data_IF_596247490994
#
_entry.id   IF_596247490994
#
_cell.length_a   1.000
_cell.length_b   1.000
_cell.length_c   1.000
_cell.angle_alpha   90.00
_cell.angle_beta   90.00
_cell.angle_gamma   90.00
#
_symmetry.space_group_name_H-M   'P 1'
#
loop_
_entity.id
_entity.type
_entity.pdbx_description
1 polymer ?
#
# COMPACT_ATOMS: atom_id res chain seq x y z
N UNK A 1 3.00 -22.73 8.57
CA UNK A 1 4.19 -21.69 7.53
C UNK A 1 4.71 -20.93 8.72
N UNK A 2 6.35 -20.83 8.44
CA UNK A 2 6.95 -20.28 9.63
C UNK A 2 7.04 -18.59 9.30
N UNK A 3 6.38 -17.50 9.71
CA UNK A 3 6.47 -16.28 9.17
C UNK A 3 7.61 -15.37 9.60
N UNK A 4 8.31 -15.04 8.87
CA UNK A 4 9.57 -14.06 9.59
C UNK A 4 8.97 -12.87 9.69
N UNK A 5 7.75 -12.42 9.91
CA UNK A 5 7.92 -11.06 11.14
C UNK A 5 6.50 -11.15 11.38
N UNK A 6 6.98 -10.54 13.14
CA UNK A 6 5.94 -10.41 13.86
C UNK A 6 4.55 -9.51 13.66
N UNK A 7 5.00 -8.62 12.67
CA UNK A 7 3.49 -8.11 11.94
C UNK A 7 3.65 -7.10 10.96
N UNK A 8 3.04 -7.99 9.70
CA UNK A 8 3.94 -7.31 8.14
C UNK A 8 2.81 -5.89 7.94
N UNK A 9 3.52 -4.70 8.75
CA UNK A 9 3.14 -3.22 8.82
C UNK A 9 2.80 -3.09 7.50
N UNK A 10 3.44 -2.99 6.82
CA UNK A 10 3.34 -2.34 5.22
C UNK A 10 2.33 -2.62 4.66
N UNK A 11 1.84 -3.82 4.14
CA UNK A 11 1.03 -4.79 3.39
C UNK A 11 -0.45 -4.40 4.55
N UNK A 12 -0.53 -4.27 6.17
CA UNK A 12 -1.95 -3.80 6.80
C UNK A 12 -1.95 -2.46 6.48
N UNK A 13 -0.79 -1.72 6.64
CA UNK A 13 -1.29 -0.35 6.18
C UNK A 13 -1.96 -0.10 4.92
N UNK A 14 -1.34 -0.75 3.80
CA UNK A 14 -2.20 -0.77 2.94
C UNK A 14 -3.70 -1.45 2.81
N UNK A 15 -4.04 -2.16 3.15
CA UNK A 15 -4.99 -3.20 3.55
C UNK A 15 -5.63 -1.64 4.32
N UNK A 16 -5.68 -1.06 5.19
CA UNK A 16 -6.52 -0.59 5.98
C UNK A 16 -6.72 0.83 5.30
N UNK A 17 -5.80 0.80 4.68
CA UNK A 17 -6.07 2.51 3.55
C UNK A 17 -7.00 2.18 2.61
N UNK A 18 -6.91 1.37 1.77
CA UNK A 18 -7.44 0.94 0.60
C UNK A 18 -9.12 0.61 1.35
N UNK A 19 -9.03 -0.20 2.27
CA UNK A 19 -10.55 -0.43 2.79
C UNK A 19 -11.16 0.96 3.14
N UNK A 20 -10.61 1.87 3.65
CA UNK A 20 -11.11 3.19 3.95
C UNK A 20 -11.35 3.96 2.52
N UNK A 21 -10.21 3.81 2.16
CA UNK A 21 -10.97 4.72 0.19
C UNK A 21 -12.30 3.70 0.29
N UNK A 22 -12.19 2.72 -0.08
CA UNK A 22 -13.63 1.91 -0.78
C UNK A 22 -14.62 2.00 -0.28
N UNK A 23 -14.40 2.41 1.21
CA UNK A 23 -16.10 2.64 2.02
C UNK A 23 -16.28 4.30 1.69
N UNK A 24 -15.36 5.10 1.85
CA UNK A 24 -15.02 6.34 1.13
C UNK A 24 -16.31 6.79 -0.36
N UNK A 25 -15.53 6.11 -0.90
CA UNK A 25 -15.72 5.96 -2.37
C UNK A 25 -17.55 5.24 -2.70
N UNK A 26 -17.81 4.24 -1.83
CA UNK A 26 -19.16 3.41 -1.45
C UNK A 26 -20.34 4.81 -1.15
N UNK A 27 -19.40 5.37 -0.15
CA UNK A 27 -20.51 6.30 0.70
C UNK A 27 -20.37 7.98 0.04
N UNK A 28 -19.75 8.33 -1.03
CA UNK A 28 -19.87 9.36 -2.24
C UNK A 28 -21.03 8.67 -2.95
N UNK A 29 -20.90 7.52 -3.36
CA UNK A 29 -22.08 7.29 -4.39
C UNK A 29 -23.19 7.16 -3.79
N UNK A 30 -23.67 6.84 -1.82
CA UNK A 30 -24.69 6.54 -1.60
C UNK A 30 -25.02 7.94 -1.39
N UNK A 31 -24.37 8.86 -1.17
CA UNK A 31 -24.38 10.43 -0.98
C UNK A 31 -25.23 11.35 -2.34
N UNK A 32 -24.83 10.61 -3.10
CA UNK A 32 -25.29 11.08 -4.35
C UNK A 32 -24.99 12.70 -4.83
N UNK A 33 -24.08 13.66 -4.42
CA UNK A 33 -23.81 14.66 -3.83
C UNK A 33 -22.24 15.42 -4.80
N UNK A 34 -21.65 14.18 -5.29
CA UNK A 34 -20.41 14.30 -5.94
C UNK A 34 -20.93 13.74 -7.19
N UNK A 35 -20.01 14.32 -8.19
CA UNK A 35 -19.52 13.11 -9.93
C UNK A 35 -19.69 11.58 -9.21
N UNK A 36 -20.10 10.84 -9.98
CA UNK A 36 -20.52 9.33 -10.08
C UNK A 36 -18.46 8.72 -10.29
N UNK A 37 -18.07 9.75 -11.22
CA UNK A 37 -16.55 9.26 -11.44
C UNK A 37 -15.64 9.63 -9.83
N UNK A 38 -15.97 10.11 -9.22
CA UNK A 38 -14.99 10.60 -8.26
C UNK A 38 -15.57 9.07 -7.07
N UNK A 39 -16.73 8.45 -7.04
CA UNK A 39 -17.00 7.79 -6.36
C UNK A 39 -16.48 6.52 -6.68
N UNK A 40 -16.06 6.70 -8.41
CA UNK A 40 -15.75 5.18 -8.96
C UNK A 40 -13.73 5.25 -8.57
N UNK A 41 -13.33 5.92 -8.78
CA UNK A 41 -11.90 6.49 -8.74
C UNK A 41 -11.34 6.14 -7.18
N UNK A 42 -12.05 6.58 -5.88
CA UNK A 42 -11.92 6.09 -5.54
C UNK A 42 -12.19 4.39 -4.62
N UNK A 43 -13.34 4.24 -5.17
CA UNK A 43 -13.71 2.18 -4.83
C UNK A 43 -12.19 1.96 -5.87
N UNK A 44 -12.24 2.22 -7.19
CA UNK A 44 -11.29 1.41 -7.42
C UNK A 44 -9.81 1.43 -7.02
N UNK A 45 -9.42 2.47 -6.40
CA UNK A 45 -8.12 2.98 -5.79
C UNK A 45 -8.40 2.11 -4.61
N UNK A 46 -9.07 2.13 -3.51
CA UNK A 46 -9.35 1.48 -2.79
C UNK A 46 -9.34 -0.29 -3.18
N UNK A 47 -10.09 -0.86 -3.25
CA UNK A 47 -9.82 -2.52 -3.86
C UNK A 47 -8.71 -2.77 -4.28
N UNK A 48 -8.17 -2.35 -5.38
CA UNK A 48 -6.70 -2.05 -5.81
C UNK A 48 -5.68 -2.24 -4.81
N UNK A 49 -5.63 -1.21 -3.45
CA UNK A 49 -4.89 -0.80 -2.46
C UNK A 49 -5.33 -2.25 -1.52
N UNK A 50 -6.44 -2.53 -1.29
CA UNK A 50 -6.60 -4.01 -0.21
C UNK A 50 -6.03 -5.54 -0.75
N UNK A 51 -6.44 -5.67 -2.24
CA UNK A 51 -5.51 -6.40 -3.01
C UNK A 51 -4.16 -6.76 -2.82
N UNK A 52 -3.42 -5.59 -3.41
CA UNK A 52 -2.13 -5.24 -3.21
C UNK A 52 -1.18 -5.45 -2.02
N UNK A 53 -1.97 -4.71 -0.65
CA UNK A 53 -1.59 -5.09 0.31
C UNK A 53 -1.73 -6.28 1.14
N UNK A 54 -2.81 -7.19 0.95
CA UNK A 54 -2.85 -8.81 0.98
C UNK A 54 -1.55 -9.43 0.08
N UNK A 55 -0.84 -9.13 -1.13
CA UNK A 55 0.19 -9.67 -1.59
C UNK A 55 1.39 -9.23 -0.58
N UNK A 56 1.54 -7.50 -0.28
CA UNK A 56 2.65 -7.41 0.64
C UNK A 56 2.27 -8.21 1.50
N UNK A 57 1.21 -8.90 2.14
CA UNK A 57 1.59 -9.01 4.00
C UNK A 57 1.98 -10.31 3.35
N UNK A 58 1.78 -11.15 2.23
CA UNK A 58 2.31 -12.54 2.05
C UNK A 58 3.62 -12.57 2.18
N UNK A 59 4.09 -11.27 1.32
CA UNK A 59 5.80 -11.41 0.97
C UNK A 59 6.58 -11.22 2.50
N UNK A 60 6.11 -9.62 2.94
CA UNK A 60 6.74 -9.35 4.58
C UNK A 60 6.76 -10.98 5.38
N UNK A 61 5.46 -11.63 5.47
CA UNK A 61 5.31 -12.59 6.40
C UNK A 61 6.39 -13.74 5.43
N UNK A 62 6.47 -14.09 4.28
CA UNK A 62 7.61 -15.08 3.79
C UNK A 62 8.75 -14.72 3.69
N UNK A 63 9.10 -13.44 3.42
CA UNK A 63 10.22 -12.60 3.24
C UNK A 63 10.91 -11.92 4.93
N UNK A 64 10.51 -11.63 5.60
CA UNK A 64 10.34 -10.22 6.66
C UNK A 64 10.74 -9.00 6.32
N UNK A 65 10.36 -8.83 5.10
CA UNK A 65 10.45 -7.29 4.57
C UNK A 65 9.68 -7.04 2.95
N UNK A 66 9.57 -5.96 2.48
CA UNK A 66 9.23 -6.06 1.18
C UNK A 66 10.15 -5.61 0.18
N UNK A 67 10.53 -6.57 -1.11
CA UNK A 67 11.66 -6.35 -2.12
C UNK A 67 11.53 -4.64 -2.65
N UNK A 68 12.83 -4.65 -2.94
CA UNK A 68 13.06 -2.91 -3.46
C UNK A 68 12.13 -2.73 -4.62
N UNK A 69 12.39 -4.10 -5.68
CA UNK A 69 10.84 -3.62 -7.09
C UNK A 69 10.12 -3.73 -6.60
N UNK A 70 9.21 -4.56 -5.82
CA UNK A 70 7.78 -4.49 -5.25
C UNK A 70 7.50 -2.63 -4.76
N UNK A 71 8.56 -2.13 -3.85
CA UNK A 71 8.57 -1.12 -3.79
C UNK A 71 8.85 0.16 -4.24
N UNK A 72 9.45 0.05 -5.27
CA UNK A 72 9.43 0.52 -6.50
C UNK A 72 8.45 0.69 -7.43
N UNK A 73 8.09 -0.21 -7.77
CA UNK A 73 6.52 0.13 -8.92
C UNK A 73 5.81 0.05 -8.24
N UNK A 74 5.48 0.16 -6.58
CA UNK A 74 4.53 1.44 -5.69
C UNK A 74 4.61 2.34 -5.79
N UNK A 75 6.18 3.01 -5.78
CA UNK A 75 6.55 3.92 -5.82
C UNK A 75 5.87 4.88 -6.75
N UNK A 76 6.60 4.30 -8.34
CA UNK A 76 5.67 4.90 -9.80
C UNK A 76 4.77 4.74 -9.97
N UNK A 77 3.90 4.01 -9.16
CA UNK A 77 2.18 3.86 -9.24
C UNK A 77 1.93 5.08 -8.37
N UNK A 78 2.26 5.39 -7.21
CA UNK A 78 1.98 6.79 -6.22
C UNK A 78 2.21 8.10 -7.29
N UNK A 79 3.34 7.89 -7.87
CA UNK A 79 4.30 9.61 -8.70
C UNK A 79 2.94 9.61 -9.84
N UNK A 80 2.78 8.41 -10.43
CA UNK A 80 1.77 8.90 -11.38
C UNK A 80 0.00 8.74 -10.55
N UNK A 81 -0.16 8.22 -9.57
CA UNK A 81 -1.53 9.04 -8.98
C UNK A 81 -1.28 10.50 -8.63
N UNK A 82 -0.38 10.81 -8.28
CA UNK A 82 -0.29 12.17 -7.60
C UNK A 82 -0.11 12.78 -9.16
N UNK A 83 0.15 12.91 -10.17
CA UNK A 83 0.33 13.50 -11.52
C UNK A 83 -1.35 14.02 -11.84
N UNK A 84 -2.28 12.65 -11.90
CA UNK A 84 -3.67 12.73 -12.46
C UNK A 84 -4.73 12.97 -11.58
N UNK A 85 -4.25 12.65 -9.98
CA UNK A 85 -5.36 13.66 -9.15
C UNK A 85 -4.49 13.77 -8.16
N UNK A 86 -3.84 15.36 -8.03
CA UNK A 86 -2.89 15.16 -7.07
C UNK A 86 -3.32 15.12 -5.22
N UNK A 87 -5.34 14.84 -5.52
CA UNK A 87 -6.05 15.23 -4.38
C UNK A 87 -6.22 13.92 -3.78
N UNK A 88 -5.70 12.88 -4.14
CA UNK A 88 -6.15 11.25 -4.09
C UNK A 88 -5.41 10.48 -3.05
N UNK A 89 -6.16 9.20 -3.02
CA UNK A 89 -5.78 8.21 -1.54
C UNK A 89 -4.35 8.10 -1.89
N UNK A 90 -3.35 7.98 -3.29
CA UNK A 90 -2.32 8.01 -3.42
C UNK A 90 -1.71 8.95 -2.20
N UNK A 91 -1.84 10.06 -1.88
CA UNK A 91 -0.76 10.64 -0.43
C UNK A 91 -1.43 9.53 0.28
N UNK A 92 -1.91 9.03 1.17
CA UNK A 92 -2.27 7.74 1.99
C UNK A 92 -1.14 6.85 1.48
N UNK A 93 -0.81 6.53 0.41
CA UNK A 93 0.58 5.27 0.00
C UNK A 93 1.75 5.59 0.36
N UNK A 94 2.43 6.96 0.18
CA UNK A 94 3.20 7.57 1.08
C UNK A 94 4.05 7.28 2.48
N UNK A 95 2.58 6.57 3.29
CA UNK A 95 3.14 6.31 4.62
C UNK A 95 3.68 4.81 4.37
N UNK A 96 2.58 3.59 3.97
CA UNK A 96 3.13 2.58 3.56
C UNK A 96 4.77 2.16 2.97
N UNK A 97 4.62 2.96 1.96
CA UNK A 97 5.73 3.20 1.04
C UNK A 97 7.59 3.16 2.17
N UNK A 98 6.71 4.48 2.92
CA UNK A 98 8.15 4.65 3.43
C UNK A 98 8.55 3.73 5.13
N UNK A 99 7.26 2.76 5.43
CA UNK A 99 7.80 2.31 6.73
C UNK A 99 8.29 0.41 5.44
N UNK A 100 7.93 0.44 4.44
CA UNK A 100 8.21 -1.27 3.48
C UNK A 100 9.95 -0.55 3.21
N UNK A 101 10.02 0.81 2.62
CA UNK A 101 11.18 1.00 2.67
C UNK A 101 12.18 0.62 3.92
N UNK A 102 11.49 1.65 5.06
CA UNK A 102 12.47 0.95 6.24
C UNK A 102 12.81 -0.18 6.58
N UNK A 103 11.53 -1.12 6.41
CA UNK A 103 11.60 -2.34 6.88
C UNK A 103 13.25 -2.98 5.88
N UNK A 104 13.05 -2.93 4.45
CA UNK A 104 14.22 -2.91 3.50
C UNK A 104 15.33 -2.66 3.74
N UNK A 105 15.59 -1.43 4.06
CA UNK A 105 17.30 -1.22 4.46
C UNK A 105 17.67 -1.59 5.82
N UNK A 106 16.97 -1.91 6.94
CA UNK A 106 17.24 -3.01 8.02
C UNK A 106 17.36 -4.23 7.45
N UNK A 107 17.27 -4.78 6.81
CA UNK A 107 17.21 -5.66 6.09
C UNK A 107 18.58 -6.24 5.31
N UNK A 108 18.90 -4.86 4.89
CA UNK A 108 20.23 -4.80 3.98
C UNK A 108 21.50 -4.61 5.11
N UNK A 109 20.88 -3.72 6.01
CA UNK A 109 22.19 -3.78 7.30
C UNK A 109 22.37 -4.70 7.92
N UNK A 110 22.09 -5.64 7.92
CA UNK A 110 22.12 -7.31 8.55
C UNK A 110 23.23 -7.85 8.11
N UNK A 111 24.88 -7.45 8.30
CA UNK A 111 25.70 -7.76 7.21
C UNK A 111 25.63 -9.72 7.42
N UNK A 112 26.59 -10.27 6.85
CA UNK A 112 27.21 -11.11 6.78
C UNK A 112 28.48 -11.44 7.84
N UNK A 113 27.75 -11.10 9.15
CA UNK A 113 28.33 -11.40 10.09
C UNK A 113 28.57 -12.81 10.60
N UNK A 114 28.42 -13.60 9.84
CA UNK A 114 28.79 -15.75 10.01
C UNK A 114 28.99 -16.05 8.67
N UNK A 115 29.67 -15.43 8.29
CA UNK A 115 30.60 -15.78 7.16
C UNK A 115 32.26 -15.79 7.97
#
# INVERSE_FOLDING_TARGET
>A
MDSKTTFPLTGTLFTFIGSAHTVLGVAIWAAGKEPSETSFWFTAFGVAAVCLGIAVIEMERARGYVPLPVLAAIAALTVFGLIFEPVSGFLTVLIPLFFGFRGWMRHRRVPVAAG
#
